data_IF_988935286142
#
_entry.id   IF_988935286142
#
_cell.length_a   1.000
_cell.length_b   1.000
_cell.length_c   1.000
_cell.angle_alpha   90.00
_cell.angle_beta   90.00
_cell.angle_gamma   90.00
#
_symmetry.space_group_name_H-M   'P 1'
#
loop_
_entity.id
_entity.type
_entity.pdbx_description
1 polymer ?
#
# COMPACT_ATOMS: atom_id res chain seq x y z
N UNK A 1 15.13 15.43 -5.65
CA UNK A 1 14.31 14.42 -5.04
C UNK A 1 15.42 12.94 -5.43
N UNK A 2 16.16 11.88 -4.69
CA UNK A 2 16.69 10.90 -5.08
C UNK A 2 15.95 9.70 -5.40
N UNK A 3 15.28 9.26 -6.73
CA UNK A 3 14.54 8.27 -7.56
C UNK A 3 15.61 6.81 -6.69
N UNK A 4 14.60 5.90 -6.39
CA UNK A 4 15.44 4.51 -6.46
C UNK A 4 15.00 3.93 -7.46
N UNK A 5 16.16 3.20 -8.38
CA UNK A 5 15.84 2.68 -9.82
C UNK A 5 16.85 1.00 -9.41
N UNK A 6 16.03 0.04 -10.02
CA UNK A 6 16.32 -1.39 -10.09
C UNK A 6 16.15 -1.85 -11.49
N UNK A 7 16.90 -2.37 -12.14
CA UNK A 7 16.98 -3.15 -13.19
C UNK A 7 16.13 -4.34 -12.94
N UNK A 8 15.15 -4.76 -13.78
CA UNK A 8 14.13 -6.05 -13.47
C UNK A 8 14.89 -6.95 -14.58
N UNK A 9 15.25 -8.12 -14.19
CA UNK A 9 15.01 -9.49 -14.57
C UNK A 9 14.77 -11.13 -14.69
N UNK A 10 14.77 -11.73 -15.04
CA UNK A 10 14.11 -13.17 -14.56
C UNK A 10 12.76 -12.84 -13.69
N UNK A 11 13.06 -13.87 -12.25
CA UNK A 11 12.32 -14.02 -10.79
C UNK A 11 12.28 -12.16 -10.85
N UNK A 12 13.30 -11.57 -10.83
CA UNK A 12 12.50 -10.33 -10.00
C UNK A 12 11.69 -9.14 -10.75
N UNK A 13 11.51 -9.73 -12.23
CA UNK A 13 10.18 -8.81 -12.77
C UNK A 13 9.37 -9.65 -12.45
N UNK A 14 9.07 -10.44 -12.35
CA UNK A 14 8.00 -11.39 -11.95
C UNK A 14 7.09 -10.79 -10.45
N UNK A 15 8.00 -11.14 -9.51
CA UNK A 15 8.15 -10.26 -8.65
C UNK A 15 7.55 -8.72 -8.17
N UNK A 16 8.41 -8.03 -9.06
CA UNK A 16 8.24 -6.56 -9.42
C UNK A 16 6.71 -6.22 -9.54
N UNK A 17 6.01 -7.09 -10.57
CA UNK A 17 4.94 -6.70 -11.50
C UNK A 17 3.59 -7.68 -10.00
N UNK A 18 4.05 -8.05 -9.42
CA UNK A 18 3.51 -8.34 -8.56
C UNK A 18 3.16 -7.36 -7.27
N UNK A 19 4.17 -6.77 -7.17
CA UNK A 19 3.99 -6.12 -5.61
C UNK A 19 3.44 -4.30 -6.57
N UNK A 20 3.95 -4.12 -8.17
CA UNK A 20 3.24 -3.20 -8.89
C UNK A 20 1.94 -3.46 -8.73
N UNK A 21 1.15 -4.12 -8.74
CA UNK A 21 -0.43 -4.82 -9.36
C UNK A 21 -0.83 -4.44 -7.88
N UNK A 22 0.05 -5.04 -6.66
CA UNK A 22 -0.94 -4.68 -5.53
C UNK A 22 -0.83 -3.62 -4.66
N UNK A 23 0.34 -2.62 -4.99
CA UNK A 23 0.10 -1.28 -4.67
C UNK A 23 -0.40 -0.31 -5.52
N UNK A 24 -1.08 -0.90 -6.95
CA UNK A 24 -1.86 -0.14 -7.76
C UNK A 24 -3.43 -0.43 -7.20
N UNK A 25 -3.59 -1.91 -6.63
CA UNK A 25 -5.00 -1.99 -6.31
C UNK A 25 -5.10 -1.32 -4.95
N UNK A 26 -4.52 -1.27 -3.69
CA UNK A 26 -4.25 -0.65 -2.66
C UNK A 26 -4.46 0.57 -2.68
N UNK A 27 -3.45 1.21 -4.03
CA UNK A 27 -3.85 2.85 -3.54
C UNK A 27 -5.22 3.26 -4.51
N UNK A 28 -5.85 2.36 -5.05
CA UNK A 28 -7.27 2.43 -5.36
C UNK A 28 -8.36 1.74 -4.41
N UNK A 29 -8.30 1.42 -3.59
CA UNK A 29 -8.75 0.74 -2.05
C UNK A 29 -8.67 1.80 -1.04
N UNK A 30 -7.67 2.38 -1.05
CA UNK A 30 -6.97 3.54 0.02
C UNK A 30 -8.22 4.90 -0.27
N UNK A 31 -8.04 4.97 -2.15
CA UNK A 31 -8.89 6.32 -2.21
C UNK A 31 -10.44 5.84 -2.16
N UNK A 32 -10.94 4.95 -2.26
CA UNK A 32 -12.16 4.36 -2.11
C UNK A 32 -12.78 4.56 -0.43
N UNK A 33 -11.92 4.29 0.74
CA UNK A 33 -11.60 4.10 1.83
C UNK A 33 -11.91 5.83 2.83
N UNK A 34 -10.70 6.65 1.91
CA UNK A 34 -10.52 8.15 1.85
C UNK A 34 -11.96 8.85 1.64
N UNK A 35 -12.63 8.51 0.83
CA UNK A 35 -14.42 8.75 0.03
C UNK A 35 -14.81 9.08 1.03
N UNK A 36 -15.21 7.60 1.78
CA UNK A 36 -15.94 6.95 2.65
C UNK A 36 -15.82 7.33 3.68
N UNK A 37 -14.94 7.63 4.54
CA UNK A 37 -14.64 8.25 5.40
C UNK A 37 -14.61 10.08 5.52
N UNK A 38 -14.40 10.08 4.90
CA UNK A 38 -15.29 11.95 4.21
C UNK A 38 -16.86 12.32 4.20
N UNK A 39 -17.58 11.18 3.42
CA UNK A 39 -18.86 10.97 3.79
C UNK A 39 -19.40 10.64 5.15
N UNK A 40 -18.79 10.32 6.54
CA UNK A 40 -18.92 9.81 7.25
C UNK A 40 -19.09 10.32 8.72
N UNK A 41 -19.77 11.65 9.58
CA UNK A 41 -20.29 12.64 10.11
C UNK A 41 -19.72 12.01 11.51
N UNK A 42 -19.23 10.51 11.68
CA UNK A 42 -19.06 9.92 13.22
C UNK A 42 -17.53 9.99 13.28
N UNK A 43 -17.05 9.99 11.91
CA UNK A 43 -15.54 9.69 12.35
C UNK A 43 -14.30 10.88 13.50
N UNK A 44 -13.83 10.93 13.91
CA UNK A 44 -13.25 11.85 14.72
C UNK A 44 -12.50 12.61 13.85
N UNK A 45 -12.08 14.28 14.01
CA UNK A 45 -12.04 15.40 12.80
C UNK A 45 -9.86 14.94 12.75
N UNK A 46 -9.57 14.43 13.93
CA UNK A 46 -7.99 14.08 13.93
C UNK A 46 -7.63 12.60 12.98
N UNK A 47 -8.46 11.35 13.15
CA UNK A 47 -8.52 10.82 12.78
C UNK A 47 -8.49 10.49 10.84
N UNK A 48 -9.50 11.88 10.88
CA UNK A 48 -10.19 11.64 9.57
C UNK A 48 -8.73 12.27 8.63
N UNK A 49 -8.36 13.61 9.56
CA UNK A 49 -7.17 14.15 8.83
C UNK A 49 -6.24 13.48 8.71
N UNK A 50 -5.41 12.09 8.96
CA UNK A 50 -4.53 11.07 9.02
C UNK A 50 -5.12 10.64 7.36
N UNK A 51 -6.37 10.11 7.67
CA UNK A 51 -6.53 8.90 6.65
C UNK A 51 -6.50 9.91 5.14
N UNK A 52 -6.75 10.91 5.14
CA UNK A 52 -7.31 12.30 3.96
C UNK A 52 -5.43 12.41 3.37
N UNK A 53 -4.23 12.15 4.17
CA UNK A 53 -3.08 12.28 4.20
C UNK A 53 -2.39 10.66 3.50
N UNK A 54 -3.00 9.95 4.04
CA UNK A 54 -2.24 8.74 3.47
C UNK A 54 -2.15 8.20 2.24
N UNK A 55 -0.78 7.81 1.88
CA UNK A 55 -0.59 7.61 0.31
C UNK A 55 0.53 6.34 0.31
N UNK A 56 -0.51 5.71 -0.78
CA UNK A 56 0.69 4.15 -1.26
C UNK A 56 1.69 4.64 -1.91
N UNK A 57 3.21 3.72 -1.81
CA UNK A 57 4.08 4.15 -2.66
C UNK A 57 3.80 3.63 -3.90
N UNK A 58 3.99 5.09 -4.61
CA UNK A 58 3.93 4.96 -6.28
C UNK A 58 5.18 4.08 -7.01
N UNK A 59 4.89 2.83 -8.04
CA UNK A 59 5.94 2.08 -8.15
C UNK A 59 5.46 2.55 -9.72
N UNK A 60 6.63 2.15 -10.71
CA UNK A 60 6.71 2.96 -12.26
C UNK A 60 7.38 1.59 -12.44
N UNK A 61 7.00 1.13 -14.20
CA UNK A 61 7.74 0.13 -14.73
C UNK A 61 7.81 0.91 -15.99
N UNK A 62 9.62 1.05 -16.29
CA UNK A 62 9.90 2.19 -17.60
C UNK A 62 10.91 1.55 -18.28
N UNK A 63 10.87 1.04 -19.44
CA UNK A 63 11.77 0.75 -20.57
C UNK A 63 11.87 1.52 -21.94
N UNK A 64 13.14 2.09 -22.91
CA UNK A 64 13.24 2.85 -23.50
C UNK A 64 12.44 2.03 -24.99
N UNK A 65 11.83 1.22 -24.76
CA UNK A 65 11.09 0.22 -25.61
C UNK A 65 9.83 -0.61 -25.56
N UNK A 66 9.37 0.21 -24.14
CA UNK A 66 7.82 -0.28 -23.40
C UNK A 66 7.04 -0.26 -24.77
N UNK A 67 7.20 0.39 -25.50
CA UNK A 67 5.51 0.66 -26.65
C UNK A 67 6.32 -0.51 -27.56
N UNK A 68 7.49 -0.53 -28.21
CA UNK A 68 7.86 -1.23 -29.48
C UNK A 68 8.23 -2.68 -28.81
N UNK A 69 8.06 -3.50 -27.83
CA UNK A 69 7.88 -4.66 -27.32
C UNK A 69 7.00 -4.91 -26.02
N UNK A 70 6.53 -6.36 -26.38
CA UNK A 70 5.54 -6.28 -24.86
C UNK A 70 6.51 -6.92 -23.66
N UNK A 71 7.85 -7.05 -24.01
CA UNK A 71 8.49 -7.86 -22.86
C UNK A 71 10.41 -6.83 -23.58
N UNK A 72 10.30 -5.87 -22.98
CA UNK A 72 11.78 -5.45 -23.61
C UNK A 72 12.84 -5.76 -22.53
N UNK A 73 13.49 -5.82 -23.44
CA UNK A 73 14.75 -6.33 -22.01
C UNK A 73 15.80 -5.14 -21.33
N UNK A 74 14.82 -4.02 -21.42
CA UNK A 74 15.68 -3.30 -20.15
C UNK A 74 14.58 -2.63 -19.32
N UNK A 75 13.83 -3.36 -18.66
CA UNK A 75 12.65 -2.61 -17.68
C UNK A 75 13.53 -2.53 -16.69
N UNK A 76 12.70 -1.50 -15.94
CA UNK A 76 13.88 -0.62 -14.81
C UNK A 76 12.64 -0.28 -14.14
N UNK A 77 12.72 -0.43 -12.40
CA UNK A 77 11.65 -0.08 -11.38
C UNK A 77 12.06 1.16 -11.21
N UNK A 78 10.92 1.76 -10.43
CA UNK A 78 11.49 3.13 -10.26
C UNK A 78 10.10 3.77 -8.80
N UNK A 79 10.88 3.93 -7.93
CA UNK A 79 9.39 4.24 -6.77
C UNK A 79 9.69 6.22 -6.51
N UNK A 80 8.82 6.16 -6.69
CA UNK A 80 8.28 8.02 -6.26
C UNK A 80 8.88 8.44 -5.04
N UNK A 81 9.01 7.75 -3.88
CA UNK A 81 9.63 7.81 -2.36
C UNK A 81 10.57 7.17 -2.36
N UNK A 82 11.81 6.83 -1.79
CA UNK A 82 12.28 6.30 -0.59
C UNK A 82 11.73 6.06 0.51
N UNK A 83 10.99 4.52 0.44
CA UNK A 83 9.82 4.31 2.29
C UNK A 83 11.86 3.99 3.01
N UNK A 84 12.21 4.36 3.71
CA UNK A 84 13.28 4.51 4.12
C UNK A 84 13.22 3.61 5.38
N UNK A 85 12.55 3.26 6.08
CA UNK A 85 12.47 2.85 7.53
C UNK A 85 10.95 2.60 7.49
N UNK A 86 10.41 2.00 6.99
CA UNK A 86 9.27 1.66 7.12
C UNK A 86 8.66 0.57 8.57
N UNK A 87 7.95 1.54 9.24
CA UNK A 87 7.14 0.76 10.05
C UNK A 87 6.20 -0.25 10.21
N UNK A 88 6.24 -1.47 10.75
CA UNK A 88 4.98 -2.35 10.67
C UNK A 88 3.58 -2.14 11.42
N UNK A 89 2.51 -1.70 10.80
CA UNK A 89 0.97 -1.42 11.73
C UNK A 89 0.16 -2.46 11.55
N UNK A 90 0.25 -3.11 10.48
CA UNK A 90 -0.75 -4.34 10.20
C UNK A 90 -0.02 -5.58 10.56
N UNK A 91 -0.32 -6.75 10.85
CA UNK A 91 0.25 -7.63 10.47
C UNK A 91 -0.15 -8.59 10.84
N UNK A 92 -0.48 -10.08 9.71
CA UNK A 92 -0.95 -11.18 10.73
C UNK A 92 -0.12 -11.83 11.20
N UNK A 93 0.79 -12.24 10.79
CA UNK A 93 2.09 -13.15 11.58
C UNK A 93 3.19 -12.48 13.36
N UNK A 94 2.98 -11.11 12.78
CA UNK A 94 3.88 -10.12 14.00
C UNK A 94 2.78 -9.79 15.25
N UNK A 95 3.11 -10.08 16.51
CA UNK A 95 2.72 -9.56 17.66
C UNK A 95 3.05 -7.32 17.53
N UNK A 96 2.53 -7.02 16.92
CA UNK A 96 2.63 -5.55 17.59
C UNK A 96 2.04 -4.53 18.40
N UNK A 97 2.92 -3.83 18.76
CA UNK A 97 3.05 -3.12 20.17
C UNK A 97 3.09 -1.92 19.55
N UNK A 98 1.57 -1.38 19.33
CA UNK A 98 1.31 0.24 19.31
C UNK A 98 0.71 0.77 20.88
N UNK A 99 0.99 2.11 20.62
CA UNK A 99 0.14 2.73 21.53
C UNK A 99 -1.45 3.13 20.73
N UNK A 100 -2.67 2.83 21.82
CA UNK A 100 -3.74 3.00 21.55
C UNK A 100 -3.95 4.06 21.06
N UNK A 101 -3.56 5.35 21.31
CA UNK A 101 -3.57 6.54 20.90
C UNK A 101 -3.12 7.09 19.80
N UNK A 102 -2.10 6.10 19.39
CA UNK A 102 -1.41 6.50 17.79
C UNK A 102 -2.44 6.21 17.02
N UNK A 103 -2.79 7.36 16.33
CA UNK A 103 -3.73 7.76 15.23
C UNK A 103 -3.42 7.06 13.97
N UNK A 104 -2.40 7.12 13.62
CA UNK A 104 -1.74 6.06 12.42
C UNK A 104 -2.12 4.80 12.54
N UNK A 105 -1.69 4.38 13.94
CA UNK A 105 -2.57 3.09 13.88
C UNK A 105 -3.89 2.73 13.81
N UNK A 106 -4.45 3.18 14.43
CA UNK A 106 -5.84 3.21 14.08
C UNK A 106 -6.18 3.72 13.11
N UNK A 107 -5.82 4.17 12.03
CA UNK A 107 -6.44 4.55 10.67
C UNK A 107 -6.09 3.00 10.18
N UNK A 108 -4.94 3.02 10.27
CA UNK A 108 -4.40 1.75 9.45
C UNK A 108 -5.35 0.38 10.07
N UNK A 109 -5.30 0.27 11.38
CA UNK A 109 -6.50 -1.19 11.30
C UNK A 109 -7.83 -0.73 10.61
N UNK A 110 -8.36 0.51 10.60
CA UNK A 110 -9.90 0.91 10.59
C UNK A 110 -9.85 0.29 8.75
N UNK A 111 -8.74 1.11 8.08
CA UNK A 111 -8.94 0.63 6.73
C UNK A 111 -8.62 -1.02 6.50
N UNK A 112 -7.84 -1.30 7.18
CA UNK A 112 -7.68 -2.91 7.44
C UNK A 112 -8.92 -3.57 7.54
N UNK A 113 -9.61 -3.33 8.60
CA UNK A 113 -11.02 -3.58 9.31
C UNK A 113 -12.09 -3.13 7.78
N UNK A 114 -12.03 -1.76 7.14
CA UNK A 114 -13.03 -1.68 6.13
C UNK A 114 -12.97 -2.36 5.03
N UNK A 115 -11.32 -2.92 4.84
CA UNK A 115 -11.34 -3.90 3.60
C UNK A 115 -12.01 -5.35 3.50
N UNK A 116 -12.41 -6.07 5.11
CA UNK A 116 -12.55 -6.87 5.37
C UNK A 116 -14.47 -7.20 5.46
N UNK A 117 -14.85 -5.90 5.37
CA UNK A 117 -15.71 -5.68 5.41
C UNK A 117 -16.38 -5.60 3.87
N UNK A 118 -15.55 -4.61 3.16
CA UNK A 118 -16.07 -4.65 2.08
C UNK A 118 -15.88 -6.15 1.03
N UNK A 119 -14.98 -7.33 1.29
CA UNK A 119 -15.31 -8.34 0.91
C UNK A 119 -15.81 -9.51 1.12
N UNK A 120 -17.16 -8.78 2.33
CA UNK A 120 -18.04 -10.05 2.48
C UNK A 120 -17.10 -10.82 3.95
N UNK A 121 -16.07 -10.40 4.39
CA UNK A 121 -15.51 -11.29 5.39
C UNK A 121 -14.25 -12.50 4.90
N UNK A 122 -14.36 -12.46 3.32
CA UNK A 122 -13.54 -13.30 2.79
C UNK A 122 -12.31 -13.06 2.70
N UNK A 123 -11.47 -11.81 2.49
CA UNK A 123 -10.35 -11.26 2.41
C UNK A 123 -10.47 -10.14 3.72
N UNK A 124 -8.84 -9.98 3.63
CA UNK A 124 -8.18 -8.74 4.95
C UNK A 124 -7.00 -8.31 4.11
N UNK A 125 -7.06 -7.29 4.02
CA UNK A 125 -5.61 -6.11 4.00
C UNK A 125 -4.53 -6.55 4.40
N UNK A 126 -3.70 -6.98 4.83
CA UNK A 126 -2.79 -7.13 5.93
C UNK A 126 -1.41 -6.78 5.39
N UNK A 127 -0.39 -6.64 6.83
CA UNK A 127 1.16 -6.48 6.86
C UNK A 127 1.50 -5.34 6.15
N UNK A 128 -0.02 -4.25 6.39
CA UNK A 128 0.59 -2.43 5.71
C UNK A 128 1.70 -2.13 7.07
N UNK A 129 2.78 -1.16 6.03
CA UNK A 129 3.72 -0.68 7.00
C UNK A 129 3.43 0.61 6.18
N UNK A 130 4.20 1.66 7.37
CA UNK A 130 4.20 3.05 7.17
C UNK A 130 5.47 3.67 7.38
N UNK A 131 5.86 4.52 6.53
CA UNK A 131 6.90 5.64 7.33
C UNK A 131 6.06 6.90 6.77
N UNK A 132 5.75 7.56 7.68
CA UNK A 132 5.18 8.59 8.24
C UNK A 132 3.60 8.32 7.56
N UNK A 133 3.32 8.88 6.33
CA UNK A 133 1.68 8.95 5.62
C UNK A 133 2.27 8.08 4.03
N UNK A 134 3.51 7.34 4.17
CA UNK A 134 3.57 6.61 3.19
C UNK A 134 3.83 4.98 2.96
N UNK A 135 2.40 4.15 2.67
CA UNK A 135 2.37 3.35 2.59
C UNK A 135 3.10 1.77 1.74
N UNK A 136 3.30 0.31 2.37
CA UNK A 136 3.88 -0.50 1.35
C UNK A 136 3.79 -1.82 1.90
N UNK A 137 4.17 -2.37 1.32
CA UNK A 137 4.11 -4.01 2.16
C UNK A 137 2.90 -4.97 2.41
N UNK A 138 2.25 -4.57 1.62
CA UNK A 138 0.76 -4.70 1.37
C UNK A 138 0.22 -6.52 0.95
N UNK A 139 -0.14 -7.10 1.94
CA UNK A 139 -0.64 -8.53 1.64
C UNK A 139 -2.16 -8.51 1.70
N UNK A 140 -3.28 -9.40 0.73
CA UNK A 140 -4.38 -9.66 0.68
C UNK A 140 -4.47 -11.16 1.16
N UNK A 141 -4.74 -11.27 2.32
CA UNK A 141 -5.23 -12.54 2.67
C UNK A 141 -6.67 -12.88 2.40
N UNK A 142 -6.94 -14.17 2.02
CA UNK A 142 -7.93 -14.73 1.76
C UNK A 142 -8.17 -15.30 3.28
N UNK A 143 -10.00 -15.53 3.62
CA UNK A 143 -10.28 -16.36 4.54
C UNK A 143 -10.37 -17.56 4.03
N UNK A 144 -9.27 -18.67 4.69
CA UNK A 144 -9.02 -20.39 4.49
C UNK A 144 -10.51 -20.55 5.03
#
# INVERSE_FOLDING_TARGET
MKLARRRLKGSSLLNYLEEFQMNVQEAKLLMDFQNFVAGQPGVPPPLAEIIAKLEVVRTFIVSKNLIASPLPKDLWAIKTAQNKNPKKYVSQIAKLTHADDDLLYQALQAWSHWTFNLYKGEALLSEISADRHLLSGFQTVDRK
#
